data_IF_866271731761
#
_entry.id   IF_866271731761
#
_cell.length_a   1.000
_cell.length_b   1.000
_cell.length_c   1.000
_cell.angle_alpha   90.00
_cell.angle_beta   90.00
_cell.angle_gamma   90.00
#
_symmetry.space_group_name_H-M   'P 1'
#
loop_
_entity.id
_entity.type
_entity.pdbx_description
1 polymer ?
2 non-polymer ?
3 non-polymer ?
4 water ?
#
# COMPACT_ATOMS: atom_id res chain seq x y z
N UNK A 5 9.62 -12.61 25.12
CA UNK A 5 10.80 -12.15 24.41
C UNK A 5 10.90 -12.78 23.02
N UNK A 6 10.35 -13.98 22.88
CA UNK A 6 10.46 -14.70 21.61
C UNK A 6 9.74 -13.99 20.48
N UNK A 7 8.68 -13.26 20.80
CA UNK A 7 7.95 -12.48 19.80
C UNK A 7 8.88 -11.50 19.09
N UNK A 8 9.88 -10.98 19.81
CA UNK A 8 10.79 -9.97 19.30
C UNK A 8 12.08 -10.57 18.74
N UNK A 9 12.05 -11.86 18.37
CA UNK A 9 13.28 -12.55 17.99
C UNK A 9 13.99 -11.90 16.79
N UNK A 10 13.24 -11.28 15.88
CA UNK A 10 13.82 -10.65 14.70
C UNK A 10 14.06 -9.15 14.89
N UNK A 11 13.86 -8.61 16.08
CA UNK A 11 13.97 -7.19 16.33
C UNK A 11 15.21 -6.85 17.14
N UNK A 12 15.65 -5.60 17.02
CA UNK A 12 16.73 -5.05 17.83
C UNK A 12 16.12 -4.17 18.91
N UNK A 13 16.54 -4.39 20.15
CA UNK A 13 16.10 -3.53 21.25
C UNK A 13 16.96 -2.26 21.24
N UNK A 14 16.30 -1.11 21.23
CA UNK A 14 16.96 0.19 21.16
C UNK A 14 16.90 0.85 22.52
N UNK A 15 18.02 1.44 22.95
CA UNK A 15 18.01 2.13 24.22
C UNK A 15 17.32 3.49 24.06
N UNK A 16 16.52 3.92 25.04
CA UNK A 16 15.82 5.22 24.91
C UNK A 16 16.75 6.40 24.68
N UNK A 17 17.97 6.37 25.20
CA UNK A 17 18.91 7.46 24.97
C UNK A 17 19.25 7.62 23.50
N UNK A 18 18.95 6.64 22.67
CA UNK A 18 19.23 6.73 21.25
C UNK A 18 18.16 7.47 20.46
N UNK A 19 17.02 7.81 21.09
CA UNK A 19 15.82 8.25 20.37
C UNK A 19 15.45 9.65 20.84
N UNK A 20 15.20 10.55 19.88
CA UNK A 20 14.68 11.89 20.16
C UNK A 20 13.37 12.05 19.39
N UNK A 21 12.27 12.24 20.10
CA UNK A 21 10.99 12.54 19.47
C UNK A 21 10.92 14.05 19.22
N UNK A 22 10.42 14.42 18.04
CA UNK A 22 10.44 15.83 17.63
C UNK A 22 9.07 16.41 17.33
N UNK A 23 8.19 15.68 16.66
CA UNK A 23 6.90 16.24 16.25
C UNK A 23 5.89 15.12 16.13
N UNK A 24 4.66 15.37 16.59
CA UNK A 24 3.59 14.39 16.45
C UNK A 24 3.11 14.35 15.00
N UNK A 25 3.09 13.15 14.42
CA UNK A 25 2.70 13.00 13.02
C UNK A 25 1.57 12.00 12.86
N UNK A 26 1.02 11.51 13.96
CA UNK A 26 -0.07 10.58 13.86
C UNK A 26 -0.43 10.02 15.21
N UNK A 27 -1.35 9.06 15.18
CA UNK A 27 -1.83 8.39 16.38
C UNK A 27 -1.63 6.90 16.23
N UNK A 28 -1.26 6.25 17.33
CA UNK A 28 -1.31 4.81 17.45
C UNK A 28 -2.61 4.37 18.11
N UNK A 29 -2.67 3.08 18.42
CA UNK A 29 -3.84 2.54 19.09
C UNK A 29 -3.95 3.07 20.52
N UNK A 30 -2.81 3.31 21.17
CA UNK A 30 -2.80 3.90 22.50
C UNK A 30 -1.46 4.64 22.68
N UNK A 31 -1.35 5.77 22.00
CA UNK A 31 -0.13 6.54 21.97
C UNK A 31 -0.05 7.32 20.68
N UNK A 32 0.97 8.15 20.60
CA UNK A 32 1.19 8.99 19.43
C UNK A 32 2.26 8.40 18.55
N UNK A 33 2.27 8.84 17.30
CA UNK A 33 3.36 8.58 16.37
C UNK A 33 4.12 9.89 16.17
N UNK A 34 5.43 9.82 16.21
CA UNK A 34 6.30 10.99 16.12
C UNK A 34 7.26 10.84 14.97
N UNK A 35 7.62 11.98 14.38
CA UNK A 35 8.88 12.07 13.66
C UNK A 35 9.97 12.36 14.67
N UNK A 36 11.11 11.71 14.50
CA UNK A 36 12.23 11.93 15.40
C UNK A 36 13.54 11.53 14.77
N UNK A 37 14.56 11.40 15.62
CA UNK A 37 15.89 11.04 15.18
C UNK A 37 16.39 9.85 15.99
N UNK A 38 17.21 9.02 15.37
CA UNK A 38 17.75 7.84 16.03
C UNK A 38 19.27 7.76 15.84
N UNK A 39 19.99 7.65 16.96
CA UNK A 39 21.44 7.57 16.93
C UNK A 39 21.91 6.12 16.84
N UNK A 45 26.29 8.67 13.97
CA UNK A 45 25.38 9.20 12.95
C UNK A 45 23.96 9.24 13.51
N UNK A 46 23.14 10.15 12.96
CA UNK A 46 21.73 10.22 13.28
C UNK A 46 20.92 10.06 12.00
N UNK A 47 19.80 9.35 12.08
CA UNK A 47 18.91 9.16 10.94
C UNK A 47 17.48 9.53 11.35
N UNK A 48 16.69 10.11 10.45
CA UNK A 48 15.29 10.39 10.80
C UNK A 48 14.50 9.10 10.88
N UNK A 49 13.53 9.07 11.79
CA UNK A 49 12.72 7.88 12.04
C UNK A 49 11.29 8.30 12.35
N UNK A 50 10.38 7.34 12.17
CA UNK A 50 9.03 7.43 12.71
C UNK A 50 8.96 6.55 13.94
N UNK A 51 8.24 7.02 14.96
CA UNK A 51 8.25 6.40 16.28
C UNK A 51 6.81 6.28 16.75
N UNK A 52 6.33 5.06 16.93
CA UNK A 52 4.99 4.84 17.47
C UNK A 52 5.11 4.42 18.92
N UNK A 53 4.41 5.13 19.81
CA UNK A 53 4.50 4.87 21.24
C UNK A 53 3.28 4.11 21.75
N UNK A 54 3.48 3.41 22.85
CA UNK A 54 2.40 2.79 23.62
C UNK A 54 2.49 3.41 25.00
N UNK A 55 1.64 4.38 25.24
CA UNK A 55 1.64 5.17 26.48
C UNK A 55 0.93 4.59 27.68
N UNK A 56 1.27 5.14 28.84
CA UNK A 56 0.79 4.60 30.12
C UNK A 56 -0.72 4.46 30.12
N UNK A 57 -1.19 3.31 30.60
CA UNK A 57 -2.60 3.00 30.63
C UNK A 57 -3.01 1.97 29.61
N UNK A 58 -2.11 1.54 28.73
CA UNK A 58 -2.48 0.57 27.72
C UNK A 58 -2.95 -0.73 28.35
N UNK A 59 -3.84 -1.43 27.67
CA UNK A 59 -4.40 -2.67 28.16
C UNK A 59 -3.47 -3.85 27.80
N UNK A 60 -3.78 -5.00 28.38
CA UNK A 60 -3.07 -6.22 28.02
C UNK A 60 -3.19 -6.53 26.52
N UNK A 61 -4.41 -6.43 25.98
CA UNK A 61 -4.59 -6.67 24.56
C UNK A 61 -3.75 -5.72 23.72
N UNK A 62 -3.72 -4.44 24.11
CA UNK A 62 -2.92 -3.47 23.37
C UNK A 62 -1.44 -3.79 23.43
N UNK A 63 -0.96 -4.25 24.59
CA UNK A 63 0.46 -4.63 24.70
C UNK A 63 0.77 -5.81 23.80
N UNK A 64 -0.07 -6.84 23.84
CA UNK A 64 0.14 -8.01 23.01
C UNK A 64 0.14 -7.63 21.53
N UNK A 65 -0.81 -6.79 21.13
CA UNK A 65 -0.89 -6.38 19.72
C UNK A 65 0.29 -5.50 19.32
N UNK A 66 0.73 -4.61 20.21
CA UNK A 66 1.82 -3.71 19.91
C UNK A 66 3.13 -4.46 19.76
N UNK A 67 3.46 -5.31 20.73
CA UNK A 67 4.67 -6.13 20.62
C UNK A 67 4.55 -7.15 19.49
N UNK A 68 3.35 -7.65 19.23
CA UNK A 68 3.16 -8.52 18.07
C UNK A 68 3.43 -7.80 16.77
N UNK A 69 2.99 -6.55 16.67
CA UNK A 69 3.29 -5.75 15.48
C UNK A 69 4.80 -5.57 15.33
N UNK A 70 5.47 -5.18 16.41
CA UNK A 70 6.92 -5.02 16.35
C UNK A 70 7.57 -6.30 15.90
N UNK A 71 7.11 -7.44 16.42
CA UNK A 71 7.74 -8.70 16.11
C UNK A 71 7.60 -9.07 14.65
N UNK A 72 6.40 -8.90 14.08
CA UNK A 72 6.23 -9.25 12.68
C UNK A 72 6.98 -8.28 11.78
N UNK A 73 7.03 -7.00 12.16
CA UNK A 73 7.78 -6.04 11.35
C UNK A 73 9.26 -6.36 11.32
N UNK A 74 9.80 -6.84 12.45
CA UNK A 74 11.18 -7.27 12.45
C UNK A 74 11.41 -8.50 11.60
N UNK A 75 10.43 -9.39 11.55
CA UNK A 75 10.51 -10.58 10.72
C UNK A 75 10.58 -10.21 9.24
N UNK A 76 9.85 -9.19 8.83
CA UNK A 76 9.81 -8.82 7.43
C UNK A 76 11.13 -8.16 7.05
N UNK A 77 11.83 -8.73 6.08
CA UNK A 77 13.07 -8.16 5.56
C UNK A 77 12.96 -8.20 4.05
N UNK A 78 12.51 -7.11 3.47
CA UNK A 78 12.25 -7.05 2.04
C UNK A 78 12.34 -5.62 1.58
N UNK A 79 12.91 -5.44 0.39
CA UNK A 79 13.11 -4.13 -0.23
C UNK A 79 11.84 -3.31 -0.31
N UNK A 80 10.68 -3.95 -0.40
CA UNK A 80 9.41 -3.26 -0.61
C UNK A 80 8.49 -3.29 0.60
N UNK A 81 9.06 -3.50 1.79
CA UNK A 81 8.32 -3.47 3.05
C UNK A 81 9.04 -2.48 3.96
N UNK A 82 8.27 -1.61 4.62
CA UNK A 82 8.86 -0.62 5.52
C UNK A 82 9.80 -1.30 6.51
N UNK A 83 10.94 -0.68 6.74
CA UNK A 83 11.97 -1.30 7.59
C UNK A 83 11.80 -0.88 9.04
N UNK A 84 11.74 -1.87 9.91
CA UNK A 84 11.81 -1.64 11.35
C UNK A 84 13.26 -1.39 11.75
N UNK A 85 13.52 -0.26 12.38
CA UNK A 85 14.84 -0.05 12.98
C UNK A 85 14.97 -0.82 14.28
N UNK A 86 13.95 -0.77 15.12
CA UNK A 86 13.99 -1.53 16.35
C UNK A 86 12.81 -1.17 17.23
N UNK A 87 12.89 -1.63 18.46
CA UNK A 87 11.79 -1.54 19.41
C UNK A 87 12.36 -1.13 20.76
N UNK A 88 11.57 -0.38 21.51
CA UNK A 88 11.82 -0.16 22.92
C UNK A 88 10.72 -0.89 23.67
N UNK A 89 11.07 -1.99 24.31
CA UNK A 89 10.13 -2.77 25.09
C UNK A 89 10.47 -2.81 26.58
N UNK A 90 11.70 -2.45 26.96
CA UNK A 90 12.15 -2.55 28.34
C UNK A 90 11.92 -1.27 29.12
N UNK A 91 11.49 -0.21 28.47
CA UNK A 91 11.23 1.07 29.13
C UNK A 91 9.88 1.59 28.64
N UNK A 92 9.33 2.53 29.40
CA UNK A 92 8.05 3.14 29.06
C UNK A 92 8.26 4.60 28.71
N UNK A 93 7.58 5.11 27.67
CA UNK A 93 6.64 4.38 26.81
C UNK A 93 7.35 3.43 25.87
N UNK A 94 6.69 2.32 25.55
CA UNK A 94 7.25 1.41 24.57
C UNK A 94 7.17 2.04 23.19
N UNK A 95 8.07 1.63 22.29
CA UNK A 95 8.17 2.28 20.99
C UNK A 95 8.46 1.30 19.89
N UNK A 96 7.84 1.52 18.74
CA UNK A 96 8.20 0.90 17.48
C UNK A 96 8.82 1.98 16.61
N UNK A 97 10.01 1.72 16.09
CA UNK A 97 10.79 2.73 15.39
C UNK A 97 11.08 2.23 13.98
N UNK A 98 10.63 2.99 12.99
CA UNK A 98 10.85 2.63 11.60
C UNK A 98 11.68 3.68 10.89
N UNK A 99 12.15 3.32 9.70
CA UNK A 99 12.69 4.32 8.80
C UNK A 99 11.65 5.38 8.48
N UNK A 100 12.14 6.54 8.07
CA UNK A 100 11.32 7.67 7.68
C UNK A 100 11.60 7.94 6.21
N UNK A 101 10.55 7.87 5.40
CA UNK A 101 10.65 8.08 3.98
C UNK A 101 10.63 9.57 3.71
N UNK A 102 11.49 10.02 2.80
CA UNK A 102 11.54 11.44 2.49
C UNK A 102 10.31 11.91 1.72
N UNK A 103 9.83 11.10 0.79
CA UNK A 103 8.74 11.52 -0.09
C UNK A 103 7.35 11.21 0.47
N UNK A 104 7.27 10.60 1.64
CA UNK A 104 5.97 10.37 2.25
C UNK A 104 5.13 9.31 1.58
N UNK A 105 3.82 9.44 1.82
CA UNK A 105 2.86 8.46 1.35
C UNK A 105 2.59 8.61 -0.13
N UNK A 106 2.38 7.48 -0.80
CA UNK A 106 2.28 7.41 -2.25
C UNK A 106 1.08 8.18 -2.79
N UNK A 107 -0.06 8.13 -2.08
CA UNK A 107 -1.25 8.82 -2.58
C UNK A 107 -1.03 10.33 -2.70
N UNK A 108 -0.55 10.94 -1.62
CA UNK A 108 -0.26 12.37 -1.65
C UNK A 108 0.86 12.71 -2.62
N UNK A 109 1.89 11.86 -2.65
CA UNK A 109 3.02 12.05 -3.55
C UNK A 109 2.54 12.11 -5.00
N UNK A 110 1.77 11.11 -5.42
CA UNK A 110 1.24 11.07 -6.80
C UNK A 110 0.47 12.34 -7.12
N UNK A 111 -0.42 12.72 -6.21
CA UNK A 111 -1.30 13.86 -6.45
C UNK A 111 -0.54 15.16 -6.55
N UNK A 112 0.61 15.25 -5.91
CA UNK A 112 1.46 16.43 -5.94
C UNK A 112 2.46 16.40 -7.09
N UNK A 113 2.52 15.29 -7.82
CA UNK A 113 3.49 15.09 -8.90
C UNK A 113 2.80 14.68 -10.18
N UNK A 114 1.61 15.20 -10.42
CA UNK A 114 0.77 14.71 -11.50
C UNK A 114 1.48 14.84 -12.84
N UNK A 115 1.58 13.72 -13.56
CA UNK A 115 2.19 13.71 -14.88
C UNK A 115 3.70 13.77 -14.92
N UNK A 116 4.38 13.63 -13.78
CA UNK A 116 5.83 13.85 -13.74
C UNK A 116 6.65 12.60 -13.99
N UNK A 117 6.02 11.43 -14.15
CA UNK A 117 6.76 10.19 -14.28
C UNK A 117 6.48 9.53 -15.62
N UNK A 118 7.43 8.71 -16.06
CA UNK A 118 7.21 7.92 -17.26
C UNK A 118 6.36 6.70 -16.93
N UNK A 119 5.77 6.13 -17.98
CA UNK A 119 5.03 4.89 -17.81
C UNK A 119 5.90 3.82 -17.16
N UNK A 120 7.16 3.71 -17.59
CA UNK A 120 8.04 2.70 -17.01
C UNK A 120 8.25 2.95 -15.53
N UNK A 121 8.38 4.22 -15.13
CA UNK A 121 8.53 4.51 -13.70
C UNK A 121 7.29 4.10 -12.92
N UNK A 122 6.10 4.40 -13.45
CA UNK A 122 4.88 4.02 -12.74
C UNK A 122 4.76 2.51 -12.63
N UNK A 123 5.03 1.80 -13.72
CA UNK A 123 4.93 0.34 -13.69
C UNK A 123 5.99 -0.26 -12.77
N UNK A 124 7.18 0.36 -12.72
CA UNK A 124 8.19 -0.08 -11.77
C UNK A 124 7.74 0.05 -10.33
N UNK A 125 7.05 1.15 -10.01
CA UNK A 125 6.46 1.31 -8.68
C UNK A 125 5.56 0.13 -8.38
N UNK A 126 4.67 -0.19 -9.31
CA UNK A 126 3.72 -1.27 -9.11
C UNK A 126 4.40 -2.62 -8.95
N UNK A 127 5.47 -2.87 -9.71
CA UNK A 127 6.22 -4.10 -9.52
C UNK A 127 6.76 -4.20 -8.11
N UNK A 128 7.28 -3.10 -7.58
CA UNK A 128 7.80 -3.12 -6.22
C UNK A 128 6.72 -3.40 -5.20
N UNK A 129 5.57 -2.72 -5.32
CA UNK A 129 4.46 -2.98 -4.41
C UNK A 129 4.04 -4.44 -4.49
N UNK A 130 3.93 -4.97 -5.71
CA UNK A 130 3.54 -6.37 -5.88
C UNK A 130 4.55 -7.31 -5.25
N UNK A 131 5.84 -7.01 -5.35
CA UNK A 131 6.85 -7.87 -4.75
C UNK A 131 6.73 -7.85 -3.23
N UNK A 132 6.51 -6.68 -2.66
CA UNK A 132 6.29 -6.62 -1.22
C UNK A 132 5.07 -7.40 -0.80
N UNK A 133 3.98 -7.29 -1.56
CA UNK A 133 2.76 -8.02 -1.23
C UNK A 133 2.93 -9.53 -1.41
N UNK A 134 3.65 -9.95 -2.44
CA UNK A 134 3.92 -11.39 -2.58
C UNK A 134 4.65 -11.91 -1.36
N UNK A 135 5.65 -11.15 -0.89
CA UNK A 135 6.38 -11.52 0.31
C UNK A 135 5.47 -11.61 1.51
N UNK A 136 4.63 -10.59 1.74
CA UNK A 136 3.69 -10.64 2.86
C UNK A 136 2.79 -11.85 2.77
N UNK A 137 2.20 -12.07 1.59
CA UNK A 137 1.28 -13.18 1.42
C UNK A 137 1.97 -14.50 1.72
N UNK A 138 3.19 -14.67 1.22
CA UNK A 138 3.90 -15.92 1.44
C UNK A 138 4.39 -16.07 2.87
N UNK A 139 4.58 -14.97 3.58
CA UNK A 139 4.85 -14.98 5.01
C UNK A 139 3.57 -15.14 5.83
N UNK A 140 2.44 -15.41 5.18
CA UNK A 140 1.17 -15.67 5.84
C UNK A 140 0.59 -14.42 6.50
N UNK A 141 0.84 -13.26 5.90
CA UNK A 141 0.31 -12.00 6.42
C UNK A 141 -0.67 -11.41 5.44
N UNK A 142 -1.91 -11.26 5.86
CA UNK A 142 -2.96 -10.62 5.07
C UNK A 142 -3.03 -9.16 5.51
N UNK A 143 -2.87 -8.25 4.56
CA UNK A 143 -2.75 -6.84 4.91
C UNK A 143 -4.08 -6.25 5.36
N UNK A 144 -5.13 -6.44 4.54
CA UNK A 144 -6.51 -5.98 4.75
C UNK A 144 -6.74 -4.51 4.47
N UNK A 145 -5.69 -3.71 4.31
CA UNK A 145 -5.87 -2.29 4.07
C UNK A 145 -4.88 -1.79 3.04
N UNK A 146 -4.64 -2.58 1.99
CA UNK A 146 -3.71 -2.15 0.96
C UNK A 146 -4.34 -1.04 0.12
N UNK A 147 -3.63 0.08 0.02
CA UNK A 147 -4.10 1.30 -0.62
C UNK A 147 -2.88 2.19 -0.75
N UNK A 148 -2.90 3.12 -1.71
CA UNK A 148 -1.74 3.98 -1.88
C UNK A 148 -1.41 4.78 -0.61
N UNK A 149 -2.42 5.10 0.20
CA UNK A 149 -2.15 5.81 1.44
C UNK A 149 -1.28 5.03 2.43
N UNK A 150 -1.19 3.71 2.26
CA UNK A 150 -0.38 2.87 3.14
C UNK A 150 0.95 2.47 2.53
N UNK A 151 1.43 3.23 1.55
CA UNK A 151 2.69 2.92 0.87
C UNK A 151 3.57 4.16 0.91
N UNK A 152 4.81 3.99 1.36
CA UNK A 152 5.79 5.07 1.42
C UNK A 152 6.70 5.00 0.21
N UNK A 153 7.28 6.14 -0.15
CA UNK A 153 8.14 6.26 -1.33
C UNK A 153 9.47 6.84 -0.90
N UNK A 154 10.56 6.16 -1.27
CA UNK A 154 11.88 6.65 -0.95
C UNK A 154 12.45 7.51 -2.09
N UNK A 155 13.66 8.02 -1.89
CA UNK A 155 14.27 8.92 -2.85
C UNK A 155 14.82 8.23 -4.08
N UNK A 156 14.71 6.89 -4.16
CA UNK A 156 14.94 6.14 -5.38
C UNK A 156 13.64 5.70 -6.02
N UNK A 157 12.50 6.23 -5.58
CA UNK A 157 11.19 5.87 -6.10
C UNK A 157 10.76 4.45 -5.70
N UNK A 158 11.41 3.87 -4.70
CA UNK A 158 11.06 2.54 -4.22
C UNK A 158 9.86 2.66 -3.30
N UNK A 159 8.85 1.85 -3.55
CA UNK A 159 7.65 1.83 -2.75
C UNK A 159 7.75 0.78 -1.65
N UNK A 160 7.35 1.17 -0.45
CA UNK A 160 7.46 0.33 0.74
C UNK A 160 6.06 0.18 1.34
N UNK A 161 5.55 -1.04 1.31
CA UNK A 161 4.27 -1.31 1.92
C UNK A 161 4.37 -1.12 3.42
N UNK A 162 3.37 -0.45 3.98
CA UNK A 162 3.29 -0.11 5.39
C UNK A 162 1.86 -0.32 5.84
N UNK A 163 1.58 -0.02 7.11
CA UNK A 163 0.19 0.05 7.58
C UNK A 163 0.10 1.13 8.64
N UNK A 164 -0.55 2.24 8.30
CA UNK A 164 -0.68 3.37 9.20
C UNK A 164 -1.95 3.35 10.02
N UNK A 165 -2.74 2.29 9.93
CA UNK A 165 -3.95 2.20 10.71
C UNK A 165 -5.08 3.00 10.08
N UNK A 166 -6.17 3.10 10.83
CA UNK A 166 -7.40 3.70 10.32
C UNK A 166 -7.28 5.22 10.17
N UNK A 184 -13.85 1.59 9.11
CA UNK A 184 -13.32 0.28 9.47
C UNK A 184 -12.82 -0.50 8.24
N UNK A 185 -13.72 -0.78 7.30
CA UNK A 185 -13.40 -1.41 6.04
C UNK A 185 -13.33 -0.30 4.98
N UNK A 186 -12.18 -0.04 4.39
CA UNK A 186 -12.13 0.90 3.26
C UNK A 186 -12.89 0.30 2.09
N UNK A 187 -14.21 0.56 2.04
CA UNK A 187 -15.11 -0.20 1.17
C UNK A 187 -14.55 -0.28 -0.25
N UNK A 188 -14.19 0.87 -0.83
CA UNK A 188 -13.91 0.84 -2.27
C UNK A 188 -12.54 0.26 -2.62
N UNK A 189 -11.71 -0.08 -1.63
CA UNK A 189 -10.49 -0.83 -1.85
C UNK A 189 -10.66 -2.32 -1.56
N UNK A 190 -11.82 -2.74 -1.06
CA UNK A 190 -11.96 -4.05 -0.45
C UNK A 190 -12.73 -5.01 -1.35
N UNK A 191 -12.27 -6.26 -1.40
CA UNK A 191 -12.90 -7.25 -2.25
C UNK A 191 -14.31 -7.56 -1.76
N UNK A 192 -15.19 -7.97 -2.69
CA UNK A 192 -16.58 -8.30 -2.31
C UNK A 192 -16.72 -9.29 -1.16
N UNK A 193 -15.94 -10.38 -1.16
CA UNK A 193 -16.12 -11.39 -0.12
C UNK A 193 -15.68 -10.88 1.24
N UNK A 194 -14.72 -9.95 1.27
CA UNK A 194 -14.29 -9.38 2.53
C UNK A 194 -15.36 -8.46 3.09
N UNK A 195 -16.03 -7.69 2.23
CA UNK A 195 -17.14 -6.86 2.68
C UNK A 195 -18.33 -7.72 3.08
N UNK A 196 -18.65 -8.74 2.29
CA UNK A 196 -19.92 -9.44 2.44
C UNK A 196 -19.91 -10.45 3.58
N UNK A 197 -18.78 -11.13 3.81
CA UNK A 197 -18.74 -12.11 4.88
C UNK A 197 -17.41 -12.14 5.62
N UNK A 198 -16.64 -11.05 5.53
CA UNK A 198 -15.43 -10.86 6.34
C UNK A 198 -14.32 -11.84 5.98
N UNK A 199 -14.30 -12.29 4.74
CA UNK A 199 -13.27 -13.22 4.28
C UNK A 199 -12.10 -12.41 3.73
N UNK A 200 -11.12 -12.15 4.59
CA UNK A 200 -9.92 -11.42 4.20
C UNK A 200 -8.80 -12.42 3.99
N UNK A 201 -8.24 -12.42 2.78
CA UNK A 201 -7.17 -13.33 2.43
C UNK A 201 -6.21 -12.60 1.52
N UNK A 202 -5.12 -13.26 1.13
CA UNK A 202 -4.25 -12.64 0.15
C UNK A 202 -4.96 -12.39 -1.17
N UNK A 203 -6.03 -13.14 -1.46
CA UNK A 203 -6.80 -12.89 -2.68
C UNK A 203 -7.65 -11.62 -2.57
N UNK A 204 -8.15 -11.27 -1.38
CA UNK A 204 -8.75 -9.96 -1.23
C UNK A 204 -7.70 -8.86 -1.27
N UNK A 205 -6.48 -9.14 -0.80
CA UNK A 205 -5.40 -8.17 -1.00
C UNK A 205 -5.10 -7.97 -2.48
N UNK A 206 -5.23 -9.01 -3.32
CA UNK A 206 -5.03 -8.84 -4.76
C UNK A 206 -6.05 -7.88 -5.34
N UNK A 207 -7.32 -7.98 -4.93
CA UNK A 207 -8.32 -7.01 -5.35
C UNK A 207 -7.86 -5.61 -5.02
N UNK A 208 -7.43 -5.41 -3.78
CA UNK A 208 -6.96 -4.09 -3.36
C UNK A 208 -5.78 -3.65 -4.19
N UNK A 209 -4.87 -4.58 -4.51
CA UNK A 209 -3.74 -4.23 -5.36
C UNK A 209 -4.21 -3.73 -6.71
N UNK A 210 -5.25 -4.33 -7.28
CA UNK A 210 -5.78 -3.81 -8.53
C UNK A 210 -6.22 -2.36 -8.39
N UNK A 211 -6.87 -2.03 -7.27
CA UNK A 211 -7.23 -0.64 -7.01
C UNK A 211 -5.99 0.23 -6.91
N UNK A 212 -4.95 -0.25 -6.22
CA UNK A 212 -3.69 0.49 -6.15
C UNK A 212 -3.10 0.73 -7.53
N UNK A 213 -3.17 -0.28 -8.42
CA UNK A 213 -2.71 -0.08 -9.78
C UNK A 213 -3.42 1.10 -10.42
N UNK A 214 -4.73 1.16 -10.24
CA UNK A 214 -5.52 2.26 -10.80
C UNK A 214 -5.14 3.58 -10.14
N UNK A 215 -4.92 3.59 -8.82
CA UNK A 215 -4.46 4.81 -8.16
C UNK A 215 -3.15 5.29 -8.75
N UNK A 216 -2.20 4.39 -8.95
CA UNK A 216 -0.89 4.81 -9.45
C UNK A 216 -1.01 5.34 -10.87
N UNK A 217 -1.70 4.62 -11.74
CA UNK A 217 -1.75 5.01 -13.15
C UNK A 217 -2.56 6.28 -13.38
N UNK A 218 -3.41 6.67 -12.44
CA UNK A 218 -4.17 7.91 -12.51
C UNK A 218 -3.55 9.03 -11.70
N UNK A 219 -2.36 8.84 -11.12
CA UNK A 219 -1.76 9.84 -10.24
C UNK A 219 -2.65 10.20 -9.06
N UNK A 220 -3.30 9.19 -8.48
CA UNK A 220 -3.99 9.39 -7.23
C UNK A 220 -5.43 9.84 -7.35
N UNK A 221 -6.09 9.51 -8.45
CA UNK A 221 -7.53 9.72 -8.54
C UNK A 221 -8.23 8.87 -7.48
N UNK A 222 -9.35 9.36 -6.97
CA UNK A 222 -10.08 8.57 -6.00
C UNK A 222 -10.91 7.50 -6.68
N UNK A 223 -10.75 6.23 -6.31
CA UNK A 223 -11.50 5.16 -6.97
C UNK A 223 -12.99 5.41 -6.90
N UNK A 224 -13.65 5.29 -8.05
CA UNK A 224 -15.10 5.43 -8.20
C UNK A 224 -15.60 6.85 -7.99
N UNK A 225 -14.71 7.83 -7.87
CA UNK A 225 -15.08 9.25 -7.80
C UNK A 225 -16.13 9.43 -6.72
N UNK A 226 -17.24 10.10 -7.00
CA UNK A 226 -18.17 10.50 -5.96
C UNK A 226 -19.28 9.48 -5.71
N UNK A 227 -19.18 8.27 -6.27
CA UNK A 227 -20.15 7.24 -5.89
C UNK A 227 -20.09 6.99 -4.39
N UNK A 228 -21.25 6.81 -3.78
CA UNK A 228 -21.29 6.44 -2.38
C UNK A 228 -20.78 5.00 -2.20
N UNK A 229 -20.51 4.62 -0.95
CA UNK A 229 -20.09 3.25 -0.70
C UNK A 229 -21.12 2.25 -1.20
N UNK A 230 -22.41 2.53 -0.97
CA UNK A 230 -23.43 1.61 -1.44
C UNK A 230 -23.53 1.59 -2.95
N UNK A 231 -23.33 2.74 -3.60
CA UNK A 231 -23.32 2.74 -5.05
C UNK A 231 -22.14 1.95 -5.61
N UNK A 232 -20.97 2.04 -4.97
CA UNK A 232 -19.81 1.24 -5.39
C UNK A 232 -20.12 -0.24 -5.29
N UNK A 233 -20.64 -0.67 -4.14
CA UNK A 233 -20.91 -2.09 -3.95
C UNK A 233 -21.95 -2.60 -4.95
N UNK A 234 -22.99 -1.80 -5.19
CA UNK A 234 -24.01 -2.19 -6.16
C UNK A 234 -23.42 -2.27 -7.56
N UNK A 235 -22.61 -1.29 -7.94
CA UNK A 235 -21.98 -1.30 -9.26
C UNK A 235 -21.11 -2.54 -9.45
N UNK A 236 -20.28 -2.85 -8.46
CA UNK A 236 -19.42 -4.03 -8.52
C UNK A 236 -20.26 -5.28 -8.66
N UNK A 237 -21.31 -5.42 -7.84
CA UNK A 237 -22.10 -6.64 -7.86
C UNK A 237 -22.85 -6.80 -9.18
N UNK A 238 -23.14 -5.69 -9.86
CA UNK A 238 -23.79 -5.74 -11.17
C UNK A 238 -22.80 -5.88 -12.32
N UNK A 239 -21.50 -5.94 -12.04
CA UNK A 239 -20.52 -6.24 -13.05
C UNK A 239 -19.73 -5.06 -13.57
N UNK A 240 -20.01 -3.85 -13.12
CA UNK A 240 -19.23 -2.70 -13.54
C UNK A 240 -17.87 -2.69 -12.86
N UNK A 241 -16.88 -2.13 -13.55
CA UNK A 241 -15.53 -2.00 -13.02
C UNK A 241 -14.98 -0.64 -13.42
N UNK A 242 -13.93 -0.22 -12.73
CA UNK A 242 -13.30 1.06 -13.04
C UNK A 242 -12.84 1.10 -14.50
N UNK A 243 -12.97 2.24 -15.17
CA UNK A 243 -12.54 2.37 -16.55
C UNK A 243 -11.03 2.57 -16.61
N UNK A 244 -10.49 2.51 -17.82
CA UNK A 244 -9.04 2.63 -17.94
C UNK A 244 -8.58 4.03 -17.55
N UNK A 245 -7.46 4.14 -16.87
CA UNK A 245 -6.78 5.43 -16.73
C UNK A 245 -6.39 5.96 -18.10
N UNK A 246 -6.17 7.27 -18.16
CA UNK A 246 -5.62 7.90 -19.36
C UNK A 246 -4.20 7.40 -19.60
N UNK A 247 -3.86 7.17 -20.86
CA UNK A 247 -2.50 6.80 -21.27
C UNK A 247 -2.00 5.56 -20.54
N UNK A 248 -2.87 4.58 -20.36
CA UNK A 248 -2.54 3.37 -19.62
C UNK A 248 -2.20 2.25 -20.58
N UNK A 249 -1.06 1.59 -20.41
CA UNK A 249 -0.76 0.43 -21.26
C UNK A 249 -1.88 -0.60 -21.17
N UNK A 250 -2.23 -1.15 -22.34
CA UNK A 250 -3.26 -2.19 -22.40
C UNK A 250 -2.99 -3.32 -21.42
N UNK A 251 -1.74 -3.78 -21.36
CA UNK A 251 -1.41 -4.91 -20.49
C UNK A 251 -1.67 -4.58 -19.02
N UNK A 252 -1.41 -3.34 -18.63
CA UNK A 252 -1.62 -2.91 -17.25
C UNK A 252 -3.10 -2.85 -16.91
N UNK A 253 -3.93 -2.34 -17.83
CA UNK A 253 -5.36 -2.33 -17.57
C UNK A 253 -5.92 -3.76 -17.53
N UNK A 254 -5.46 -4.62 -18.44
CA UNK A 254 -5.89 -6.01 -18.40
C UNK A 254 -5.56 -6.64 -17.05
N UNK A 255 -4.37 -6.36 -16.51
CA UNK A 255 -3.96 -6.97 -15.26
C UNK A 255 -4.81 -6.47 -14.10
N UNK A 256 -5.04 -5.17 -14.01
CA UNK A 256 -5.85 -4.69 -12.89
C UNK A 256 -7.27 -5.23 -12.99
N UNK A 257 -7.79 -5.35 -14.21
CA UNK A 257 -9.13 -5.91 -14.39
C UNK A 257 -9.21 -7.34 -13.86
N UNK A 258 -8.17 -8.15 -14.06
CA UNK A 258 -8.21 -9.51 -13.56
C UNK A 258 -8.10 -9.59 -12.04
N UNK A 259 -7.51 -8.57 -11.41
CA UNK A 259 -7.54 -8.48 -9.95
C UNK A 259 -8.94 -8.29 -9.41
N UNK A 260 -9.86 -7.81 -10.25
CA UNK A 260 -11.22 -7.52 -9.83
C UNK A 260 -12.23 -8.58 -10.25
N UNK A 261 -11.77 -9.81 -10.48
CA UNK A 261 -12.70 -10.91 -10.71
C UNK A 261 -13.56 -11.10 -9.46
N UNK A 262 -14.86 -11.26 -9.66
CA UNK A 262 -15.74 -11.56 -8.53
C UNK A 262 -15.35 -12.88 -7.89
N UNK A 263 -15.05 -13.89 -8.70
CA UNK A 263 -14.67 -15.20 -8.23
C UNK A 263 -13.23 -15.12 -7.73
N UNK A 264 -13.08 -15.18 -6.42
CA UNK A 264 -11.78 -15.01 -5.78
C UNK A 264 -10.75 -15.94 -6.39
N UNK A 265 -11.16 -17.17 -6.72
CA UNK A 265 -10.21 -18.14 -7.29
C UNK A 265 -9.72 -17.79 -8.68
N UNK A 266 -10.41 -16.89 -9.40
CA UNK A 266 -9.98 -16.50 -10.74
C UNK A 266 -8.98 -15.36 -10.77
N UNK A 267 -8.73 -14.71 -9.64
CA UNK A 267 -7.79 -13.60 -9.60
C UNK A 267 -6.36 -14.14 -9.70
N UNK A 268 -5.45 -13.36 -10.27
CA UNK A 268 -4.04 -13.75 -10.21
C UNK A 268 -3.58 -13.80 -8.76
N UNK A 269 -2.56 -14.62 -8.50
CA UNK A 269 -1.83 -14.51 -7.25
C UNK A 269 -0.79 -13.41 -7.39
N UNK A 270 -0.27 -12.94 -6.26
CA UNK A 270 0.81 -11.96 -6.37
C UNK A 270 2.00 -12.53 -7.12
N UNK A 271 2.22 -13.85 -7.05
CA UNK A 271 3.30 -14.45 -7.85
C UNK A 271 3.09 -14.18 -9.33
N UNK A 272 1.84 -14.29 -9.80
CA UNK A 272 1.55 -14.03 -11.19
C UNK A 272 1.73 -12.54 -11.52
N UNK A 273 1.27 -11.68 -10.62
CA UNK A 273 1.37 -10.24 -10.85
C UNK A 273 2.82 -9.81 -10.96
N UNK A 274 3.66 -10.28 -10.03
CA UNK A 274 5.08 -9.93 -10.06
C UNK A 274 5.71 -10.40 -11.37
N UNK A 275 5.40 -11.63 -11.77
CA UNK A 275 5.97 -12.20 -12.98
C UNK A 275 5.58 -11.37 -14.21
N UNK A 276 4.29 -11.02 -14.31
CA UNK A 276 3.82 -10.26 -15.45
C UNK A 276 4.44 -8.88 -15.50
N UNK A 277 4.46 -8.18 -14.36
CA UNK A 277 5.03 -6.84 -14.34
C UNK A 277 6.53 -6.87 -14.67
N UNK A 278 7.24 -7.87 -14.15
CA UNK A 278 8.66 -7.99 -14.47
C UNK A 278 8.88 -8.23 -15.96
N UNK A 279 8.05 -9.06 -16.57
CA UNK A 279 8.20 -9.32 -18.00
C UNK A 279 7.87 -8.09 -18.83
N UNK A 280 6.84 -7.33 -18.44
CA UNK A 280 6.51 -6.11 -19.17
C UNK A 280 7.64 -5.09 -19.08
N UNK A 281 8.21 -4.91 -17.90
CA UNK A 281 9.30 -3.96 -17.72
C UNK A 281 10.52 -4.38 -18.52
N UNK A 282 10.83 -5.68 -18.54
CA UNK A 282 12.01 -6.16 -19.23
C UNK A 282 11.86 -6.21 -20.74
N UNK A 283 10.63 -6.13 -21.24
CA UNK A 283 10.34 -5.99 -22.68
C UNK A 283 9.49 -4.74 -22.83
N UNK A 284 10.08 -3.56 -22.63
CA UNK A 284 9.26 -2.35 -22.43
C UNK A 284 8.46 -1.93 -23.64
N UNK A 285 8.79 -2.41 -24.85
CA UNK A 285 7.91 -2.13 -25.97
C UNK A 285 6.50 -2.69 -25.73
N UNK A 286 6.37 -3.67 -24.84
CA UNK A 286 5.08 -4.25 -24.52
C UNK A 286 4.14 -3.24 -23.88
N UNK A 287 4.67 -2.14 -23.35
CA UNK A 287 3.88 -1.12 -22.67
C UNK A 287 3.50 0.03 -23.59
N UNK A 288 3.93 0.02 -24.85
CA UNK A 288 3.61 1.12 -25.75
C UNK A 288 2.19 1.04 -26.29
N UNK A 289 1.58 -0.12 -26.25
CA UNK A 289 0.21 -0.28 -26.71
C UNK A 289 -0.73 0.15 -25.58
N UNK A 290 -1.57 1.15 -25.85
CA UNK A 290 -2.40 1.76 -24.82
C UNK A 290 -3.84 1.29 -24.92
N UNK A 291 -4.48 1.10 -23.76
CA UNK A 291 -5.91 0.88 -23.72
C UNK A 291 -6.66 2.12 -24.17
N UNK A 292 -7.75 1.90 -24.91
CA UNK A 292 -8.60 3.00 -25.37
C UNK A 292 -9.17 3.75 -24.18
N UNK A 293 -8.99 5.06 -24.16
CA UNK A 293 -9.57 5.87 -23.10
C UNK A 293 -10.95 6.33 -23.53
N UNK A 294 -11.94 6.12 -22.67
CA UNK A 294 -13.31 6.57 -22.96
C UNK A 294 -13.48 8.00 -22.49
N UNK A 295 -13.47 8.98 -23.39
CA UNK A 295 -13.56 10.38 -22.97
C UNK A 295 -14.95 10.70 -22.46
N UNK A 296 -15.02 11.15 -21.21
CA UNK A 296 -16.29 11.52 -20.60
C UNK A 296 -16.88 12.77 -21.24
N UNK A 297 -16.04 13.59 -21.87
CA UNK A 297 -16.41 14.89 -22.41
C UNK A 297 -15.95 14.94 -23.86
N UNK A 298 -16.72 15.64 -24.70
CA UNK A 298 -16.43 15.74 -26.12
C UNK A 298 -16.13 17.19 -26.47
N UNK A 299 -14.95 17.44 -27.03
CA UNK A 299 -14.54 18.76 -27.50
C UNK A 299 -14.36 18.66 -29.01
N UNK A 300 -15.20 19.37 -29.75
CA UNK A 300 -15.15 19.38 -31.20
C UNK A 300 -14.60 20.73 -31.61
N UNK A 301 -13.39 20.74 -32.17
CA UNK A 301 -12.86 21.97 -32.74
C UNK A 301 -13.58 22.24 -34.05
N UNK A 302 -14.36 23.32 -34.16
CA UNK A 302 -15.08 23.59 -35.41
C UNK A 302 -14.12 23.71 -36.57
N UNK A 303 -14.55 23.22 -37.73
CA UNK A 303 -13.69 23.11 -38.90
C UNK A 303 -13.54 24.43 -39.63
X LIG B 1 4.60 -3.77 6.65
X LIG B 1 3.36 -4.10 6.80
X LIG B 1 2.68 -3.42 5.90
X LIG B 1 3.22 -5.41 6.52
X LIG B 1 2.91 -3.80 8.11
X LIG B 1 3.31 -2.62 8.76
X LIG B 1 2.03 -4.66 8.77
X LIG B 1 1.58 -4.34 10.06
X LIG B 1 1.99 -3.17 10.69
X LIG B 1 2.85 -2.28 10.04
X LIG B 1 3.24 -1.17 10.75
X LIG B 1 3.66 0.01 10.18
X LIG B 1 3.75 0.17 8.95
X LIG B 1 4.21 0.99 11.05
X LIG B 1 4.76 2.13 10.49
X LIG B 1 4.35 0.82 12.44
X LIG B 1 4.98 1.81 13.22
X LIG B 1 5.52 2.96 12.64
X LIG B 1 6.14 3.94 13.45
X LIG B 1 5.38 3.13 11.26
X LIG B 1 5.92 4.23 10.68
X LIG B 1 5.25 5.33 10.26
X LIG B 1 5.90 6.14 9.42
X LIG B 1 3.99 5.66 10.67
X LIG B 1 3.04 5.13 11.46
X LIG B 1 1.98 5.95 11.45
X LIG B 1 0.68 5.79 12.16
X LIG B 1 2.21 6.93 10.70
X LIG B 1 3.44 6.80 10.20
X LIG B 1 4.11 7.61 9.37
X LIG B 1 5.35 7.28 8.98
X LIG B 1 6.04 8.09 8.07
X LIG B 1 5.52 9.30 7.62
X LIG B 1 6.24 10.05 6.69
X LIG B 1 7.44 9.60 6.19
X LIG B 1 7.96 8.38 6.61
X LIG B 1 7.23 7.64 7.55
X LIG C 1 -16.81 -4.29 -3.61
X LIG C 1 -18.24 -4.17 -3.55
X LIG C 1 -16.31 -2.87 -3.42
X LIG C 1 -14.91 -2.86 -3.64
X LIG D 1 -0.31 -15.12 -3.08
X LIG D 1 -0.94 -14.05 -3.79
X LIG D 1 1.20 -15.03 -3.28
X LIG D 1 1.55 -15.27 -4.64
X LIG E 1 -20.50 -6.90 -1.30
X LIG E 1 -21.23 -8.04 -1.79
X LIG E 1 -20.31 -5.94 -2.45
X LIG E 1 -19.44 -6.55 -3.42
X LIG F 1 7.27 11.88 -18.55
X LIG F 1 8.55 11.32 -18.22
X LIG F 1 6.96 13.03 -17.59
X LIG F 1 7.67 14.20 -17.99
X LIG G 1 7.71 19.25 -8.60
X LIG G 1 7.64 17.89 -8.16
X LIG G 1 6.46 20.00 -8.13
X LIG G 1 5.29 19.29 -8.58
X LIG H 1 3.89 -10.77 -21.14
X LIG H 1 3.38 -12.04 -21.59
X LIG H 1 4.40 -9.99 -22.34
X LIG H 1 5.75 -9.55 -22.10
#
# INVERSE_FOLDING_TARGET
>A
GDPNQAVLKFTTEIHPSCVTRQKVIGAGEFGEVYKGMLKTSSGKKEVPVAIKTLKAGYTEKQRVDFLGEAGIMGQFSHHNIIRLEGVISKYKPMMIITEYMENGALDKFLREKDGEFSVLQLVGMLRGIAAGMKYLANMNYVHRDLAARNILVNSNLVCKVSDFGLSRVLEDDPEATYTTSGGKIPIRWTAPEAISYRKFTSASDVWSFGIVMWEVMTYGERPYWELSNHEVMKAINDGFRLPTPMDCPSAIYQLMMQCWQQERARRPKFADIVSILDKLIRAPDSLKTLADFDPRVSIRLPSTSG
>B hetero
1 DWT FBI CBH FBJ FBK CBF CBD CBG CBE CBC CBB NAZ CAY OBA CAV CAT CAW CAU CAS CAX CAR NAC C6 N1 C5 CAH NAI CAK NAJ C4 N3 C2 CAL CAN CAP CAQ NAO CAM
>C hetero
1 EDO C1 O1 C2 O2
>D hetero
1 EDO C1 O1 C2 O2
>E hetero
1 EDO C1 O1 C2 O2
>F hetero
1 EDO C1 O1 C2 O2
>G hetero
1 EDO C1 O1 C2 O2
>H hetero
1 EDO C1 O1 C2 O2
#
